data_IF_230909490366
#
_entry.id   IF_230909490366
#
_cell.length_a   1.000
_cell.length_b   1.000
_cell.length_c   1.000
_cell.angle_alpha   90.00
_cell.angle_beta   90.00
_cell.angle_gamma   90.00
#
_symmetry.space_group_name_H-M   'P 1'
#
loop_
_entity.id
_entity.type
_entity.pdbx_description
1 polymer ?
#
# COMPACT_ATOMS: atom_id res chain seq x y z
N UNK A 1 5.50 -12.01 -22.84
CA UNK A 1 4.68 -12.87 -23.50
C UNK A 1 3.40 -13.15 -22.64
N UNK A 2 2.12 -12.64 -22.62
CA UNK A 2 1.44 -13.23 -21.51
C UNK A 2 0.55 -13.76 -22.40
N UNK A 3 0.45 -15.30 -21.08
CA UNK A 3 -0.26 -16.54 -21.93
C UNK A 3 -1.94 -16.27 -21.15
N UNK A 4 -2.59 -15.76 -22.07
CA UNK A 4 -4.20 -15.90 -21.83
C UNK A 4 -4.90 -17.20 -21.98
N UNK A 5 -4.80 -17.80 -20.21
CA UNK A 5 -5.70 -19.31 -20.25
C UNK A 5 -7.37 -18.83 -20.10
N UNK A 6 -8.29 -19.50 -20.67
CA UNK A 6 -9.34 -19.39 -21.63
C UNK A 6 -10.02 -19.81 -19.81
N UNK A 7 -11.59 -18.66 -19.97
CA UNK A 7 -12.36 -18.62 -19.11
C UNK A 7 -13.22 -19.55 -18.00
N UNK A 8 -12.53 -20.16 -17.30
CA UNK A 8 -13.42 -21.36 -16.37
C UNK A 8 -14.32 -20.34 -15.54
N UNK A 9 -15.44 -20.82 -15.87
CA UNK A 9 -16.91 -19.96 -14.57
C UNK A 9 -16.75 -20.84 -13.25
N UNK A 10 -16.34 -20.13 -12.30
CA UNK A 10 -16.44 -20.44 -10.91
C UNK A 10 -14.71 -20.11 -10.09
N UNK A 11 -13.32 -19.88 -10.86
CA UNK A 11 -12.39 -19.68 -10.37
C UNK A 11 -12.73 -18.22 -9.83
N UNK A 12 -12.77 -18.54 -8.40
CA UNK A 12 -11.99 -16.98 -7.17
C UNK A 12 -10.56 -16.89 -7.41
N UNK A 13 -10.41 -15.95 -8.81
CA UNK A 13 -9.06 -15.23 -9.00
C UNK A 13 -8.60 -14.45 -7.82
N UNK A 14 -7.94 -15.11 -7.04
CA UNK A 14 -6.97 -14.78 -6.16
C UNK A 14 -6.02 -13.57 -6.47
N UNK A 15 -5.62 -13.02 -7.05
CA UNK A 15 -4.64 -12.66 -7.51
C UNK A 15 -4.34 -11.77 -6.31
N UNK A 16 -3.42 -12.91 -5.66
CA UNK A 16 -2.18 -12.77 -4.21
C UNK A 16 -1.75 -11.37 -4.93
N UNK A 17 -2.00 -10.30 -4.03
CA UNK A 17 -0.60 -9.60 -4.16
C UNK A 17 0.28 -10.30 -3.68
N UNK A 18 1.55 -9.67 -4.58
CA UNK A 18 2.76 -10.26 -4.56
C UNK A 18 3.73 -9.51 -3.04
N UNK A 19 2.62 -9.92 -1.61
CA UNK A 19 2.96 -9.21 -0.48
C UNK A 19 4.58 -9.92 -0.03
N UNK A 20 5.52 -10.75 -0.82
CA UNK A 20 6.67 -11.53 -0.27
C UNK A 20 7.56 -9.93 -0.84
N UNK A 21 7.32 -9.45 -1.40
CA UNK A 21 7.95 -7.80 -1.77
C UNK A 21 7.90 -6.91 -0.56
N UNK A 22 7.19 -7.10 0.22
CA UNK A 22 6.50 -6.31 0.92
C UNK A 22 7.23 -6.32 2.50
N UNK A 23 7.88 -4.89 2.76
CA UNK A 23 8.53 -5.05 3.79
C UNK A 23 7.99 -5.20 5.44
N UNK A 24 7.27 -3.78 6.13
CA UNK A 24 6.75 -3.97 6.50
C UNK A 24 5.21 -3.99 6.52
N UNK A 25 4.34 -4.62 6.69
CA UNK A 25 2.84 -5.24 6.62
C UNK A 25 1.98 -4.42 7.73
N UNK A 26 0.82 -3.62 7.26
CA UNK A 26 0.35 -3.19 8.36
C UNK A 26 -1.26 -3.92 7.98
N UNK A 27 -1.60 -4.56 8.45
CA UNK A 27 -3.23 -5.05 8.80
C UNK A 27 -3.97 -3.87 9.72
N UNK A 28 -5.41 -3.63 9.07
CA UNK A 28 -5.82 -2.91 9.54
C UNK A 28 -7.04 -3.06 8.94
N UNK A 29 -8.53 -2.15 9.75
CA UNK A 29 -10.29 -2.32 9.16
C UNK A 29 -10.68 -1.95 8.56
N UNK A 30 -10.94 -1.47 7.54
CA UNK A 30 -11.33 -0.19 7.25
C UNK A 30 -12.94 0.45 7.79
N UNK A 31 -12.98 1.34 8.08
CA UNK A 31 -13.78 1.96 9.32
C UNK A 31 -15.25 2.40 8.49
N UNK A 32 -14.57 3.20 7.17
CA UNK A 32 -15.53 3.82 6.33
C UNK A 32 -14.81 3.45 4.88
N UNK A 33 -15.48 3.59 3.93
CA UNK A 33 -15.29 3.40 2.42
C UNK A 33 -16.34 4.45 1.59
N UNK A 34 -15.42 5.26 0.96
CA UNK A 34 -16.13 6.35 -0.01
C UNK A 34 -15.93 6.12 -1.33
N UNK A 35 -16.39 5.86 -2.11
CA UNK A 35 -15.71 5.27 -3.82
C UNK A 35 -16.29 6.58 -4.27
N UNK A 36 -15.83 7.11 -5.39
CA UNK A 36 -16.49 8.21 -6.31
C UNK A 36 -15.58 8.87 -7.86
N UNK A 37 -15.84 8.12 -8.78
CA UNK A 37 -15.49 9.30 -10.00
C UNK A 37 -13.73 8.66 -9.99
N UNK A 38 -13.71 6.88 -10.15
CA UNK A 38 -12.13 6.46 -9.84
C UNK A 38 -11.45 6.71 -8.80
N UNK A 39 -11.79 7.36 -7.67
CA UNK A 39 -11.26 7.85 -6.39
C UNK A 39 -11.74 6.79 -5.67
N UNK A 40 -11.14 6.34 -4.10
CA UNK A 40 -11.36 5.65 -2.85
C UNK A 40 -10.97 6.29 -1.92
N UNK A 41 -11.80 6.64 -0.77
CA UNK A 41 -11.12 7.19 0.19
C UNK A 41 -11.85 6.14 1.37
N UNK A 42 -10.07 5.36 2.19
CA UNK A 42 -10.88 4.57 3.36
C UNK A 42 -10.46 5.17 4.38
N UNK A 43 -11.18 4.83 5.03
CA UNK A 43 -10.87 5.23 6.79
C UNK A 43 -10.84 3.96 7.25
N UNK A 44 -9.04 3.90 8.22
CA UNK A 44 -8.42 2.23 8.55
C UNK A 44 -9.14 2.66 10.46
N UNK A 45 -8.93 1.58 11.32
CA UNK A 45 -8.72 1.63 12.69
C UNK A 45 -7.25 1.84 12.79
N UNK A 46 -6.17 1.95 12.19
CA UNK A 46 -4.90 1.87 12.48
C UNK A 46 -4.27 3.75 12.45
N UNK A 47 -3.37 3.68 13.34
CA UNK A 47 -2.52 4.96 13.17
C UNK A 47 -1.53 4.57 12.13
N UNK A 48 -0.99 5.09 11.06
CA UNK A 48 0.45 4.89 10.37
C UNK A 48 1.37 5.47 10.72
N UNK A 49 2.48 4.60 10.83
CA UNK A 49 3.93 5.34 11.29
C UNK A 49 4.09 6.59 10.72
N UNK A 50 4.65 7.50 11.15
CA UNK A 50 4.64 8.81 10.44
C UNK A 50 5.53 9.05 9.08
N UNK A 51 6.72 8.04 9.79
CA UNK A 51 7.93 8.23 9.00
C UNK A 51 7.73 6.88 7.94
N UNK A 52 6.72 6.51 7.37
CA UNK A 52 6.52 5.57 6.39
C UNK A 52 5.82 5.79 5.04
N UNK A 53 6.49 5.81 3.94
CA UNK A 53 5.64 5.60 2.61
C UNK A 53 4.42 4.51 2.83
N UNK A 54 3.66 5.07 1.73
CA UNK A 54 2.71 3.68 1.45
C UNK A 54 3.36 2.66 0.62
N UNK A 55 3.44 1.92 0.02
CA UNK A 55 3.87 1.37 -1.18
C UNK A 55 2.59 0.48 -2.30
N UNK A 56 1.83 -0.13 -1.36
CA UNK A 56 0.68 -1.14 -1.79
C UNK A 56 0.17 -1.39 -0.78
N UNK A 57 -1.37 -1.80 -1.10
CA UNK A 57 -2.53 -2.44 -0.48
C UNK A 57 -2.87 -3.18 -0.84
N UNK A 58 -3.45 -4.34 -0.06
CA UNK A 58 -4.29 -5.66 -0.45
C UNK A 58 -5.58 -5.44 0.51
N UNK A 59 -6.50 -6.46 -0.39
CA UNK A 59 -8.03 -6.76 0.65
C UNK A 59 -7.85 -8.22 0.45
N UNK A 60 -7.28 -8.67 1.50
CA UNK A 60 -7.24 -10.04 2.00
C UNK A 60 -8.83 -10.40 2.27
N UNK A 61 -9.10 -11.65 1.41
CA UNK A 61 -10.62 -12.21 1.65
C UNK A 61 -11.36 -11.62 0.89
N UNK A 62 -11.25 -10.85 -0.02
CA UNK A 62 -12.18 -9.64 -1.35
C UNK A 62 -11.39 -10.37 -2.58
N UNK A 63 -12.63 -10.49 -3.04
CA UNK A 63 -12.61 -10.70 -4.70
C UNK A 63 -12.28 -9.94 -5.49
N UNK A 64 -11.78 -9.83 -6.43
CA UNK A 64 -10.78 -8.93 -7.24
C UNK A 64 -11.75 -9.09 -8.48
N UNK A 65 -13.13 -9.76 -8.81
CA UNK A 65 -13.89 -9.12 -9.91
C UNK A 65 -14.72 -8.05 -10.58
N UNK A 66 -14.05 -7.22 -11.34
CA UNK A 66 -14.75 -5.71 -11.48
C UNK A 66 -13.73 -5.01 -10.52
N UNK A 67 -12.66 -5.51 -10.68
CA UNK A 67 -11.39 -4.28 -9.62
C UNK A 67 -10.97 -3.22 -10.57
N UNK A 68 -10.98 -2.20 -10.27
CA UNK A 68 -10.15 -1.08 -11.27
C UNK A 68 -8.92 -0.16 -10.67
N UNK A 69 -8.58 0.46 -11.62
CA UNK A 69 -7.42 0.96 -10.88
C UNK A 69 -7.87 2.37 -10.69
N UNK A 70 -7.86 2.73 -9.53
CA UNK A 70 -8.07 3.69 -8.89
C UNK A 70 -6.98 4.81 -7.89
N UNK A 71 -7.42 6.19 -7.76
CA UNK A 71 -6.48 6.88 -6.84
C UNK A 71 -7.02 6.34 -5.17
N UNK A 72 -6.62 5.62 -4.68
CA UNK A 72 -6.81 5.39 -3.38
C UNK A 72 -6.22 5.93 -2.05
N UNK A 73 -6.82 6.54 -1.60
CA UNK A 73 -6.68 7.47 -0.05
C UNK A 73 -6.90 6.85 1.19
N UNK A 74 -6.01 6.20 1.98
CA UNK A 74 -5.97 5.91 3.19
C UNK A 74 -6.39 6.83 4.30
N UNK A 75 -6.97 6.75 5.14
CA UNK A 75 -7.03 7.77 6.65
C UNK A 75 -6.78 7.24 7.38
N UNK A 76 -5.91 7.34 8.55
CA UNK A 76 -5.67 6.53 9.45
C UNK A 76 -6.09 7.43 11.20
N UNK A 77 -6.25 6.85 11.74
CA UNK A 77 -7.06 7.06 13.00
C UNK A 77 -6.63 8.51 13.75
N UNK A 78 -4.81 8.97 13.21
CA UNK A 78 -4.32 10.34 13.21
C UNK A 78 -5.33 11.55 12.21
N UNK A 79 -6.12 10.74 11.17
CA UNK A 79 -6.51 11.85 9.93
C UNK A 79 -5.23 12.19 9.05
N UNK A 80 -4.38 11.61 9.73
CA UNK A 80 -3.45 11.65 7.88
C UNK A 80 -3.84 10.57 6.75
N UNK A 81 -3.40 11.28 5.76
CA UNK A 81 -3.37 10.98 4.51
C UNK A 81 -2.97 10.31 3.80
N UNK A 82 -2.79 9.69 3.09
CA UNK A 82 -1.86 8.71 2.19
C UNK A 82 -2.15 8.41 0.90
N UNK A 83 -1.97 8.71 -0.36
CA UNK A 83 -2.76 8.28 -1.24
C UNK A 83 -1.90 7.49 -2.19
N UNK A 84 -2.25 6.45 -3.02
CA UNK A 84 -1.46 5.52 -3.68
C UNK A 84 -2.45 5.15 -4.99
N UNK A 85 -1.84 5.08 -5.86
CA UNK A 85 -2.50 4.67 -7.75
C UNK A 85 -2.90 2.97 -7.42
N UNK A 86 -3.39 2.39 -6.95
CA UNK A 86 -3.95 1.02 -6.93
C UNK A 86 -5.48 0.24 -7.47
N UNK A 87 -5.13 -1.12 -7.61
CA UNK A 87 -6.20 -2.19 -8.13
C UNK A 87 -7.05 -2.10 -6.72
N UNK A 88 -8.50 -1.44 -7.03
CA UNK A 88 -9.57 -1.40 -5.95
C UNK A 88 -10.45 -2.15 -6.25
N UNK A 89 -11.12 -3.38 -5.56
CA UNK A 89 -12.40 -3.99 -5.56
C UNK A 89 -13.32 -3.46 -6.22
N UNK A 90 -14.68 -3.94 -6.64
CA UNK A 90 -16.11 -3.13 -6.84
C UNK A 90 -16.27 -2.74 -5.52
N UNK A 91 -16.45 -3.68 -4.90
CA UNK A 91 -17.28 -4.05 -3.46
C UNK A 91 -15.75 -4.05 -2.51
N UNK A 92 -15.69 -2.60 -1.13
CA UNK A 92 -15.33 -2.77 0.08
C UNK A 92 -16.01 -2.98 1.32
N UNK A 93 -15.79 -3.98 1.73
CA UNK A 93 -16.54 -4.35 2.93
C UNK A 93 -16.14 -3.51 4.07
N UNK A 94 -16.92 -2.77 4.53
CA UNK A 94 -16.77 -2.02 6.01
C UNK A 94 -16.53 -3.21 6.63
N UNK A 95 -15.57 -2.58 7.66
CA UNK A 95 -14.42 -3.46 8.89
C UNK A 95 -14.10 -4.61 8.42
N UNK A 96 -14.10 -4.32 6.56
CA UNK A 96 -12.93 -5.63 5.88
C UNK A 96 -11.22 -5.68 6.10
N UNK A 97 -10.86 -6.59 6.87
CA UNK A 97 -9.18 -6.24 6.48
C UNK A 97 -8.75 -5.70 5.45
N UNK A 98 -7.55 -4.62 5.58
CA UNK A 98 -6.97 -4.05 4.38
C UNK A 98 -5.81 -4.16 4.93
N UNK A 99 -4.87 -4.53 3.87
CA UNK A 99 -3.45 -4.66 4.45
C UNK A 99 -2.42 -4.01 3.72
N UNK A 100 -1.27 -3.14 4.05
CA UNK A 100 -0.89 -1.88 3.93
C UNK A 100 0.47 -1.92 3.70
N UNK A 101 1.10 -1.89 2.71
CA UNK A 101 2.79 -2.38 2.31
C UNK A 101 3.28 -0.92 2.99
N UNK A 102 4.27 -0.99 3.65
CA UNK A 102 4.80 0.31 4.39
C UNK A 102 6.46 0.16 3.77
N UNK A 103 6.93 0.98 4.01
CA UNK A 103 8.57 1.62 3.49
C UNK A 103 9.02 3.12 4.95
N UNK A 104 10.00 2.46 5.35
CA UNK A 104 10.49 3.75 5.90
C UNK A 104 11.03 4.96 5.09
N UNK A 105 10.33 5.99 5.79
CA UNK A 105 11.30 7.13 4.87
C UNK A 105 12.13 7.88 5.39
N UNK A 106 13.26 7.23 5.58
CA UNK A 106 14.49 7.49 5.72
C UNK A 106 14.79 8.65 5.24
N UNK A 107 15.15 10.25 5.70
CA UNK A 107 15.76 11.20 5.05
C UNK A 107 16.72 10.68 4.51
N UNK A 108 17.59 11.11 3.53
CA UNK A 108 18.73 11.34 3.41
C UNK A 108 19.65 11.91 3.98
N UNK A 109 20.31 10.84 4.51
CA UNK A 109 21.61 11.23 5.62
C UNK A 109 22.86 12.03 4.73
N UNK A 110 22.45 13.39 4.85
CA UNK A 110 23.76 14.26 4.22
C UNK A 110 25.23 13.53 5.10
N UNK A 111 25.69 13.17 4.52
CA UNK A 111 27.31 12.54 5.30
C UNK A 111 28.22 13.10 4.39
N UNK A 112 28.71 14.65 3.91
CA UNK A 112 29.31 14.87 3.33
C UNK A 112 30.61 14.35 4.34
N UNK A 113 31.04 13.19 4.33
CA UNK A 113 32.38 13.36 5.67
C UNK A 113 33.77 13.40 4.41
N UNK A 114 33.63 14.78 3.68
CA UNK A 114 34.96 15.03 3.42
C UNK A 114 36.34 14.74 4.45
N UNK A 115 36.32 13.35 4.40
CA UNK A 115 37.84 12.80 4.76
C UNK A 115 39.22 13.65 4.49
N UNK A 116 39.51 14.51 4.93
CA UNK A 116 40.74 15.67 4.12
C UNK A 116 41.67 14.76 5.44
N UNK A 117 42.38 13.88 4.54
CA UNK A 117 43.84 12.94 5.08
C UNK A 117 44.78 14.03 4.97
N UNK A 118 45.19 14.93 6.26
CA UNK A 118 45.82 15.64 6.69
C UNK A 118 47.69 14.59 7.04
N UNK A 119 47.99 14.46 5.92
CA UNK A 119 49.71 13.37 6.40
C UNK A 119 50.41 14.33 7.25
N UNK A 120 50.95 14.33 8.47
CA UNK A 120 52.04 15.03 8.72
C UNK A 120 53.23 14.19 8.87
N UNK A 121 54.13 14.57 8.26
CA UNK A 121 55.47 13.76 8.42
C UNK A 121 56.55 14.61 9.47
N UNK A 122 56.97 13.71 10.36
CA UNK A 122 57.79 13.90 11.02
C UNK A 122 59.33 14.21 10.34
#
# INVERSE_FOLDING_TARGET
MFDMLPSLKGVTVTRTFETTTWGTTLHASGTDVVAAHGRVVVQVDAALPLHSALLDVAFPGTHLAGATMADLTVVDLSRHRRTLHAEVPAHLTVTGTIALALSPVIPPRTTSSRSVARTVTA
#
